data_IF_354447559577
#
_entry.id   IF_354447559577
#
_cell.length_a   1.000
_cell.length_b   1.000
_cell.length_c   1.000
_cell.angle_alpha   90.00
_cell.angle_beta   90.00
_cell.angle_gamma   90.00
#
_symmetry.space_group_name_H-M   'P 1'
#
loop_
_entity.id
_entity.type
_entity.pdbx_description
1 polymer ?
#
# COMPACT_ATOMS: atom_id res chain seq x y z
N UNK A 1 12.19 -45.42 48.18
CA UNK A 1 12.61 -46.94 48.16
C UNK A 1 11.93 -47.57 46.81
N UNK A 2 12.72 -47.78 45.70
CA UNK A 2 13.39 -48.89 44.83
C UNK A 2 12.15 -49.47 43.85
N UNK A 3 12.03 -49.88 42.59
CA UNK A 3 13.31 -49.81 41.94
C UNK A 3 12.63 -49.99 40.39
N UNK A 4 13.17 -49.80 39.32
CA UNK A 4 13.44 -50.08 37.76
C UNK A 4 12.86 -51.56 37.61
N UNK A 5 12.32 -51.43 36.42
CA UNK A 5 12.21 -51.10 35.01
C UNK A 5 12.43 -52.21 33.81
N UNK A 6 12.35 -51.67 32.80
CA UNK A 6 12.95 -53.05 31.08
C UNK A 6 13.18 -51.88 30.36
N UNK A 7 14.08 -51.72 29.43
CA UNK A 7 14.96 -51.58 28.83
C UNK A 7 14.98 -52.65 27.50
N UNK A 8 14.05 -52.90 26.76
CA UNK A 8 14.42 -53.30 25.42
C UNK A 8 14.53 -52.77 23.76
N UNK A 9 15.98 -52.83 23.64
CA UNK A 9 16.55 -52.22 22.55
C UNK A 9 16.86 -52.83 21.41
N UNK A 10 16.89 -52.64 20.29
CA UNK A 10 17.03 -53.12 19.17
C UNK A 10 16.16 -53.10 18.00
N UNK A 11 15.62 -52.71 16.69
CA UNK A 11 16.60 -52.33 15.57
C UNK A 11 16.45 -52.91 14.18
N UNK A 12 15.71 -52.82 13.36
CA UNK A 12 15.78 -53.32 12.13
C UNK A 12 14.45 -54.31 10.96
N UNK A 13 14.10 -53.79 9.99
CA UNK A 13 13.06 -54.59 9.42
C UNK A 13 12.74 -53.17 8.03
N UNK A 14 13.31 -53.38 6.87
CA UNK A 14 12.99 -52.74 5.88
C UNK A 14 11.45 -53.54 5.45
N UNK A 15 10.85 -52.71 4.80
CA UNK A 15 10.11 -53.01 3.08
C UNK A 15 9.98 -54.04 2.54
N UNK A 16 8.73 -54.33 2.33
CA UNK A 16 8.57 -54.78 0.66
C UNK A 16 7.24 -54.08 0.25
N UNK A 17 7.43 -53.47 -0.91
CA UNK A 17 6.42 -52.76 -1.53
C UNK A 17 5.49 -53.19 -2.19
N UNK A 18 4.07 -52.99 -2.32
CA UNK A 18 3.39 -52.31 -3.29
C UNK A 18 3.13 -51.52 -4.04
N UNK A 19 4.05 -50.86 -5.01
CA UNK A 19 4.34 -49.70 -5.77
C UNK A 19 3.36 -48.97 -6.47
N UNK A 20 2.75 -48.33 -5.84
CA UNK A 20 2.53 -47.47 -6.94
C UNK A 20 3.25 -46.02 -5.92
N UNK A 21 4.84 -45.35 -6.55
CA UNK A 21 4.74 -44.01 -6.76
C UNK A 21 4.09 -43.40 -7.12
N UNK A 22 3.29 -42.64 -6.27
CA UNK A 22 2.54 -41.66 -6.38
C UNK A 22 3.97 -40.55 -6.74
N UNK A 23 4.18 -40.56 -7.74
CA UNK A 23 5.21 -39.14 -8.46
C UNK A 23 4.47 -38.06 -8.24
N UNK A 24 4.93 -36.87 -7.92
CA UNK A 24 4.39 -35.88 -7.68
C UNK A 24 3.36 -35.83 -9.27
N UNK A 25 2.08 -36.25 -8.63
CA UNK A 25 1.86 -35.74 -10.06
C UNK A 25 1.53 -34.25 -11.06
N UNK A 26 2.34 -34.40 -11.83
CA UNK A 26 1.83 -32.80 -12.55
C UNK A 26 0.04 -32.91 -12.76
N UNK A 27 -0.11 -31.81 -11.99
CA UNK A 27 -1.31 -31.49 -12.07
C UNK A 27 -1.58 -30.58 -13.00
N UNK A 28 -2.20 -31.20 -14.25
CA UNK A 28 -2.29 -30.29 -15.49
C UNK A 28 -2.50 -29.05 -16.08
N UNK A 29 -3.12 -28.56 -15.17
CA UNK A 29 -4.38 -27.81 -14.95
C UNK A 29 -4.84 -26.42 -13.88
N UNK A 30 -4.61 -25.25 -13.61
CA UNK A 30 -4.17 -24.57 -12.21
C UNK A 30 -5.79 -24.48 -11.74
N UNK A 31 -7.03 -24.57 -12.59
CA UNK A 31 -8.32 -25.12 -11.93
C UNK A 31 -8.34 -25.83 -11.08
N UNK A 32 -7.35 -27.06 -10.93
CA UNK A 32 -7.29 -27.92 -9.79
C UNK A 32 -6.44 -28.05 -8.52
N UNK A 33 -5.24 -26.87 -8.80
CA UNK A 33 -4.60 -26.46 -7.93
C UNK A 33 -5.29 -25.15 -6.94
N UNK A 34 -6.41 -24.54 -7.76
CA UNK A 34 -6.39 -23.62 -6.94
C UNK A 34 -8.18 -23.96 -6.33
N UNK A 35 -8.38 -25.08 -7.23
CA UNK A 35 -9.87 -25.78 -6.47
C UNK A 35 -8.78 -26.83 -4.96
N UNK A 36 -7.23 -27.22 -5.19
CA UNK A 36 -6.93 -27.53 -4.10
C UNK A 36 -6.53 -26.41 -2.69
N UNK A 37 -6.27 -25.48 -3.42
CA UNK A 37 -6.45 -23.85 -2.46
C UNK A 37 -7.54 -23.69 -1.72
N UNK A 38 -8.62 -23.44 -2.70
CA UNK A 38 -10.40 -23.61 -1.95
C UNK A 38 -10.04 -24.51 -0.91
N UNK A 39 -10.02 -26.11 -1.19
CA UNK A 39 -9.94 -27.23 -0.24
C UNK A 39 -9.39 -27.80 0.64
N UNK A 40 -8.01 -26.83 0.49
CA UNK A 40 -6.72 -27.75 1.10
C UNK A 40 -6.29 -26.02 2.03
N UNK A 41 -7.20 -25.57 3.16
CA UNK A 41 -6.98 -24.42 3.49
C UNK A 41 -6.25 -24.11 4.79
N UNK A 42 -4.68 -24.11 4.63
CA UNK A 42 -3.65 -24.62 5.51
C UNK A 42 -2.54 -23.62 5.11
N UNK A 43 -1.76 -22.84 6.09
CA UNK A 43 -0.79 -21.81 5.86
C UNK A 43 0.22 -23.30 5.19
N UNK A 44 0.66 -24.10 5.88
CA UNK A 44 1.48 -25.33 5.24
C UNK A 44 1.16 -25.54 3.26
N UNK A 45 0.07 -25.37 3.37
CA UNK A 45 -0.36 -25.84 1.95
C UNK A 45 0.10 -24.88 1.27
N UNK A 46 0.09 -23.17 1.37
CA UNK A 46 0.34 -22.22 0.77
C UNK A 46 1.79 -21.85 0.89
N UNK A 47 2.65 -22.73 1.88
CA UNK A 47 4.48 -22.37 1.42
C UNK A 47 4.48 -23.52 0.40
N UNK A 48 3.78 -24.58 0.28
CA UNK A 48 3.85 -25.90 -0.85
C UNK A 48 3.87 -25.11 -2.32
N UNK A 49 2.81 -24.60 -2.24
CA UNK A 49 1.64 -24.07 -3.34
C UNK A 49 2.97 -23.26 -3.73
N UNK A 50 3.94 -22.06 -3.72
CA UNK A 50 4.49 -20.65 -4.35
C UNK A 50 5.49 -22.14 -4.81
N UNK A 51 5.78 -22.65 -5.10
CA UNK A 51 6.72 -23.91 -5.89
C UNK A 51 6.22 -24.19 -7.11
N UNK A 52 4.73 -23.65 -7.39
CA UNK A 52 4.07 -24.00 -9.17
C UNK A 52 4.00 -22.50 -9.69
N UNK A 53 4.80 -21.37 -9.92
CA UNK A 53 4.28 -20.91 -10.13
C UNK A 53 3.87 -20.52 -11.68
N UNK A 54 3.11 -19.99 -12.15
CA UNK A 54 3.25 -18.57 -13.33
C UNK A 54 2.14 -18.36 -14.53
N UNK A 55 1.10 -19.46 -14.73
CA UNK A 55 0.34 -19.52 -15.98
C UNK A 55 -1.26 -19.58 -15.53
N UNK A 56 -1.51 -19.34 -14.42
CA UNK A 56 -3.54 -19.14 -14.77
C UNK A 56 -4.01 -18.04 -13.85
N UNK A 57 -3.75 -16.56 -13.32
CA UNK A 57 -4.70 -15.94 -12.35
C UNK A 57 -5.68 -15.46 -13.06
N UNK A 58 -6.64 -16.43 -13.17
CA UNK A 58 -7.84 -15.55 -13.84
C UNK A 58 -9.46 -16.19 -13.31
N UNK A 59 -9.90 -15.35 -13.59
CA UNK A 59 -11.49 -15.47 -12.79
C UNK A 59 -11.65 -15.02 -11.59
N UNK A 60 -11.41 -13.40 -11.51
CA UNK A 60 -11.92 -12.76 -10.48
C UNK A 60 -12.24 -11.18 -11.25
N UNK A 61 -12.18 -10.98 -12.15
CA UNK A 61 -12.14 -9.40 -13.14
C UNK A 61 -12.61 -9.64 -14.40
N UNK A 62 -12.85 -8.49 -15.28
CA UNK A 62 -12.96 -8.68 -16.61
C UNK A 62 -11.70 -9.28 -17.29
N UNK A 63 -11.95 -10.03 -18.45
CA UNK A 63 -10.66 -10.89 -18.82
C UNK A 63 -9.75 -10.17 -19.27
N UNK A 64 -9.73 -8.97 -20.06
CA UNK A 64 -8.95 -7.56 -19.92
C UNK A 64 -8.24 -7.15 -18.81
N UNK A 65 -8.55 -7.05 -18.11
CA UNK A 65 -8.24 -6.35 -16.82
C UNK A 65 -7.18 -7.69 -15.99
N UNK A 66 -7.84 -8.51 -16.00
CA UNK A 66 -7.22 -9.96 -15.89
C UNK A 66 -5.85 -10.16 -16.79
N UNK A 67 -5.41 -10.35 -17.57
CA UNK A 67 -4.78 -10.16 -18.94
C UNK A 67 -3.78 -9.12 -18.49
N UNK A 68 -4.17 -8.14 -18.16
CA UNK A 68 -3.61 -6.63 -18.01
C UNK A 68 -2.42 -6.66 -16.69
N UNK A 69 -2.90 -7.08 -15.41
CA UNK A 69 -3.03 -7.15 -14.31
C UNK A 69 -1.86 -8.22 -14.18
N UNK A 70 -1.82 -9.75 -14.53
CA UNK A 70 -1.23 -10.63 -14.98
C UNK A 70 -0.12 -10.43 -15.80
N UNK A 71 0.31 -9.99 -16.65
CA UNK A 71 0.93 -9.09 -17.46
C UNK A 71 2.39 -8.10 -16.90
N UNK A 72 1.88 -7.98 -16.10
CA UNK A 72 2.47 -6.14 -15.14
C UNK A 72 2.72 -6.70 -13.93
N UNK A 73 1.81 -7.52 -13.07
CA UNK A 73 2.70 -8.00 -11.95
C UNK A 73 2.77 -9.11 -11.63
N UNK A 74 2.48 -10.15 -12.54
CA UNK A 74 3.04 -11.65 -12.99
C UNK A 74 4.25 -11.95 -13.12
N UNK A 75 5.57 -10.84 -13.86
CA UNK A 75 6.52 -10.99 -13.74
C UNK A 75 6.98 -10.72 -12.48
N UNK A 76 6.54 -9.75 -11.18
CA UNK A 76 7.24 -9.81 -10.36
C UNK A 76 6.70 -10.74 -8.82
N UNK A 77 5.39 -11.23 -9.08
CA UNK A 77 5.21 -12.35 -8.45
C UNK A 77 6.19 -13.70 -8.49
N UNK A 78 6.38 -14.10 -9.88
CA UNK A 78 7.14 -14.79 -10.61
C UNK A 78 8.71 -14.94 -9.96
N UNK A 79 9.25 -13.65 -9.62
CA UNK A 79 10.35 -13.38 -9.38
C UNK A 79 10.62 -14.03 -8.01
N UNK A 80 9.75 -13.21 -6.79
CA UNK A 80 10.08 -13.85 -5.50
C UNK A 80 9.72 -14.81 -5.13
N UNK A 81 8.36 -15.95 -5.65
CA UNK A 81 8.73 -16.84 -5.77
C UNK A 81 9.48 -18.35 -6.03
N UNK A 82 10.35 -17.56 -7.16
CA UNK A 82 11.84 -18.33 -7.39
C UNK A 82 13.07 -18.31 -6.65
N UNK A 83 12.56 -17.04 -6.03
CA UNK A 83 13.89 -16.96 -4.51
C UNK A 83 13.22 -16.66 -3.56
N UNK A 84 12.32 -17.42 -2.85
CA UNK A 84 12.18 -17.28 -1.90
C UNK A 84 12.29 -18.81 -1.01
N UNK A 85 12.78 -18.55 0.16
CA UNK A 85 13.44 -19.67 1.11
C UNK A 85 11.67 -19.98 1.17
N UNK A 86 11.91 -21.33 1.58
CA UNK A 86 10.53 -22.05 2.21
C UNK A 86 11.34 -23.58 2.88
N UNK A 87 10.41 -23.61 4.18
CA UNK A 87 9.61 -22.18 5.26
C UNK A 87 10.58 -21.07 5.65
N UNK A 88 9.81 -19.79 5.66
CA UNK A 88 10.26 -18.56 6.04
C UNK A 88 9.35 -17.38 6.13
N UNK A 89 9.74 -16.83 6.90
CA UNK A 89 9.17 -15.56 7.59
C UNK A 89 8.73 -14.47 6.23
N UNK A 90 9.49 -14.79 5.39
CA UNK A 90 9.00 -13.64 3.82
C UNK A 90 7.77 -14.74 2.98
N UNK A 91 7.77 -15.97 3.32
CA UNK A 91 6.90 -16.97 2.48
C UNK A 91 5.48 -17.21 3.60
N UNK A 92 5.56 -16.94 5.07
CA UNK A 92 4.63 -16.74 5.84
C UNK A 92 4.06 -15.04 5.94
N UNK A 93 4.75 -14.34 5.36
CA UNK A 93 4.19 -12.74 5.08
C UNK A 93 3.42 -12.65 3.57
N UNK A 94 3.98 -13.43 2.74
CA UNK A 94 3.42 -13.61 1.63
C UNK A 94 2.29 -14.39 1.72
N UNK A 95 2.01 -15.10 2.13
CA UNK A 95 1.00 -16.38 1.99
C UNK A 95 -0.36 -15.38 2.93
N UNK A 96 0.33 -14.72 4.08
CA UNK A 96 -0.42 -13.78 4.68
C UNK A 96 -1.22 -12.64 3.97
N UNK A 97 -0.32 -11.76 3.08
CA UNK A 97 -1.02 -11.02 2.31
C UNK A 97 -1.33 -11.14 1.27
N UNK A 98 -1.29 -11.88 0.51
CA UNK A 98 -1.64 -11.96 -0.97
C UNK A 98 -3.08 -13.48 -0.56
N UNK A 99 -2.60 -14.32 0.06
CA UNK A 99 -4.34 -14.97 0.32
C UNK A 99 -4.75 -15.53 1.72
N UNK A 100 -4.18 -14.41 2.49
CA UNK A 100 -4.54 -14.46 4.07
C UNK A 100 -4.97 -16.23 4.82
N UNK A 101 -4.16 -16.76 4.38
CA UNK A 101 -3.74 -18.10 4.87
C UNK A 101 -2.80 -18.41 6.13
N UNK A 102 -2.00 -17.16 6.74
CA UNK A 102 -1.03 -17.39 7.69
C UNK A 102 -1.77 -16.29 8.81
N UNK A 103 -1.30 -16.41 9.89
CA UNK A 103 -1.03 -15.71 10.63
C UNK A 103 -0.13 -14.42 10.42
N UNK A 104 -0.35 -12.80 10.76
CA UNK A 104 0.79 -12.53 10.53
C UNK A 104 2.36 -12.89 11.94
N UNK A 105 3.31 -13.36 11.32
CA UNK A 105 4.58 -13.44 11.94
C UNK A 105 4.64 -12.44 13.43
N UNK A 106 5.48 -12.58 14.30
CA UNK A 106 6.07 -11.80 15.15
C UNK A 106 7.30 -10.73 14.22
N UNK A 107 6.88 -9.66 14.53
CA UNK A 107 8.00 -8.34 14.15
C UNK A 107 9.11 -9.03 14.51
N UNK A 108 10.38 -8.90 13.23
CA UNK A 108 11.52 -8.76 13.54
C UNK A 108 12.17 -7.86 14.34
N UNK A 109 12.79 -7.80 15.07
CA UNK A 109 13.40 -6.32 15.70
C UNK A 109 14.92 -6.07 14.66
N UNK A 110 14.85 -4.63 14.32
CA UNK A 110 16.15 -4.31 13.98
C UNK A 110 16.67 -3.40 14.57
N UNK A 111 17.90 -2.81 14.95
CA UNK A 111 18.04 -2.00 15.67
C UNK A 111 18.99 -0.58 14.90
N UNK A 112 18.59 0.26 14.58
CA UNK A 112 19.33 1.60 14.01
C UNK A 112 20.04 2.23 14.85
N UNK A 113 21.32 2.36 14.10
CA UNK A 113 22.27 3.01 15.14
C UNK A 113 22.40 4.37 15.23
N UNK A 114 22.26 4.84 16.25
CA UNK A 114 21.90 6.80 16.35
C UNK A 114 23.18 7.40 16.33
N UNK A 115 23.32 8.34 16.08
CA UNK A 115 24.96 9.06 15.75
C UNK A 115 25.16 9.89 17.61
N UNK A 116 24.01 10.33 18.08
CA UNK A 116 24.11 11.17 19.03
C UNK A 116 23.21 10.18 19.90
N UNK A 117 23.58 10.87 21.16
CA UNK A 117 22.96 10.35 22.45
C UNK A 117 21.53 11.26 23.04
N UNK A 118 20.52 11.02 23.01
CA UNK A 118 19.28 11.59 23.35
C UNK A 118 19.55 13.05 24.49
N UNK A 119 19.05 13.48 23.84
CA UNK A 119 19.34 14.88 25.02
C UNK A 119 18.38 14.84 26.31
N UNK A 120 19.36 14.75 27.50
CA UNK A 120 18.94 14.61 29.24
C UNK A 120 17.75 15.30 29.33
N UNK A 121 17.52 16.29 28.58
CA UNK A 121 16.36 17.67 29.27
C UNK A 121 15.85 18.13 27.96
N UNK A 122 15.15 17.05 26.80
CA UNK A 122 14.64 17.42 26.08
C UNK A 122 12.86 17.19 26.35
N UNK A 123 12.41 18.62 25.86
CA UNK A 123 10.77 19.57 26.33
C UNK A 123 10.55 19.79 25.29
N UNK A 124 9.54 19.94 24.81
CA UNK A 124 8.81 20.88 23.99
C UNK A 124 8.85 22.15 24.01
N UNK A 125 9.51 22.93 23.06
CA UNK A 125 9.66 24.63 23.19
C UNK A 125 8.23 24.89 23.50
N UNK A 126 8.24 26.22 24.31
CA UNK A 126 7.18 26.91 23.94
C UNK A 126 6.88 27.90 22.77
N UNK A 127 5.57 28.30 22.82
CA UNK A 127 5.39 28.48 21.06
C UNK A 127 5.90 29.98 21.40
N UNK A 128 6.66 29.96 19.39
CA UNK A 128 7.14 31.16 19.23
C UNK A 128 6.58 32.73 20.27
N UNK A 129 5.30 32.54 20.15
CA UNK A 129 4.54 33.21 19.70
C UNK A 129 4.59 34.67 18.51
N UNK A 130 5.20 33.76 17.53
CA UNK A 130 4.79 34.94 16.50
C UNK A 130 3.38 34.16 15.38
N UNK A 131 3.39 35.03 14.58
CA UNK A 131 2.26 34.55 13.15
C UNK A 131 2.56 33.07 13.01
N UNK A 132 1.69 32.04 12.70
CA UNK A 132 1.55 30.74 12.68
C UNK A 132 1.53 30.86 10.83
N UNK A 133 2.25 30.28 10.04
CA UNK A 133 1.96 29.90 8.92
C UNK A 133 0.87 29.15 8.15
N UNK A 134 0.18 29.38 7.05
CA UNK A 134 -0.43 28.46 6.37
C UNK A 134 -0.18 27.61 5.54
N UNK A 135 -0.34 26.40 5.25
CA UNK A 135 0.46 25.58 4.85
C UNK A 135 -0.93 24.67 4.26
N UNK A 136 -0.87 24.37 2.86
CA UNK A 136 -2.17 23.51 2.38
C UNK A 136 -1.08 22.03 1.94
N UNK A 137 -1.95 20.92 2.28
CA UNK A 137 -1.66 19.64 2.37
C UNK A 137 -2.78 19.41 1.42
N UNK A 138 -2.12 18.14 0.35
CA UNK A 138 -2.81 17.72 -0.56
C UNK A 138 -2.77 16.60 -0.84
N UNK A 139 -3.24 15.26 -0.96
CA UNK A 139 -2.76 13.71 -1.22
C UNK A 139 -4.32 13.09 -2.35
N UNK A 140 -3.48 11.42 -2.78
CA UNK A 140 -4.46 11.27 -3.46
C UNK A 140 -4.92 11.87 -4.36
N UNK A 141 -4.75 12.59 -5.78
CA UNK A 141 -5.75 13.28 -6.53
C UNK A 141 -5.99 12.72 -7.30
N UNK A 142 -5.52 11.32 -7.68
CA UNK A 142 -5.88 10.38 -8.66
C UNK A 142 -6.60 10.82 -10.26
N UNK A 143 -5.89 11.85 -10.56
CA UNK A 143 -6.55 12.38 -12.05
C UNK A 143 -6.67 11.46 -12.84
N UNK A 144 -7.96 10.84 -13.23
CA UNK A 144 -7.81 10.71 -14.82
C UNK A 144 -8.45 11.04 -16.01
N UNK A 145 -6.92 11.47 -16.67
CA UNK A 145 -6.86 11.81 -17.80
C UNK A 145 -7.94 11.31 -18.82
N UNK A 146 -8.72 10.44 -18.24
CA UNK A 146 -9.55 9.30 -19.24
C UNK A 146 -11.13 9.50 -19.23
N UNK A 147 -11.27 10.45 -17.69
CA UNK A 147 -12.94 10.67 -17.21
C UNK A 147 -13.59 11.68 -18.39
N UNK A 148 -14.64 10.79 -18.66
CA UNK A 148 -15.61 11.79 -19.65
C UNK A 148 -16.95 12.07 -18.77
N UNK A 149 -17.91 13.07 -19.07
CA UNK A 149 -18.84 13.86 -18.67
C UNK A 149 -19.90 12.75 -18.94
N UNK A 150 -20.90 12.31 -18.14
CA UNK A 150 -21.94 11.50 -18.74
C UNK A 150 -22.01 10.00 -18.95
N UNK A 151 -20.33 9.47 -18.79
CA UNK A 151 -20.30 8.28 -18.99
C UNK A 151 -20.77 7.34 -17.39
N UNK A 152 -21.01 6.41 -17.67
CA UNK A 152 -21.14 5.57 -16.65
C UNK A 152 -20.45 5.45 -15.20
N UNK A 153 -20.46 5.58 -14.18
CA UNK A 153 -20.01 5.82 -13.46
C UNK A 153 -20.55 4.24 -12.37
N UNK A 154 -21.42 3.38 -12.54
CA UNK A 154 -21.45 2.05 -12.50
C UNK A 154 -21.34 1.21 -13.46
N UNK A 155 -19.99 0.97 -13.35
CA UNK A 155 -19.38 0.00 -13.98
C UNK A 155 -19.17 -1.79 -13.79
N UNK A 156 -18.53 -2.44 -14.48
CA UNK A 156 -17.77 -3.74 -13.25
C UNK A 156 -16.07 -3.66 -13.44
N UNK A 157 -15.77 -2.44 -14.16
CA UNK A 157 -14.20 -2.28 -14.19
C UNK A 157 -13.77 -1.59 -12.69
N UNK A 158 -12.39 -1.67 -12.79
CA UNK A 158 -11.97 -1.16 -11.70
C UNK A 158 -11.96 0.43 -11.60
N UNK A 159 -11.92 0.83 -13.04
CA UNK A 159 -12.24 2.24 -13.08
C UNK A 159 -13.46 2.78 -13.36
N UNK A 160 -14.28 3.22 -12.83
CA UNK A 160 -15.66 4.12 -13.81
C UNK A 160 -14.98 4.89 -14.63
N UNK A 161 -16.70 5.93 -15.45
CA UNK A 161 -16.65 7.08 -15.92
C UNK A 161 -15.43 7.11 -16.91
N UNK A 162 -15.34 6.36 -17.85
CA UNK A 162 -14.41 6.76 -18.77
C UNK A 162 -15.59 5.56 -20.10
N UNK A 163 -15.69 5.93 -21.29
CA UNK A 163 -16.54 5.41 -22.55
C UNK A 163 -15.65 4.04 -23.03
N UNK A 164 -15.42 3.11 -22.38
CA UNK A 164 -14.92 1.63 -22.39
C UNK A 164 -15.49 1.08 -23.55
N UNK A 165 -16.96 1.04 -23.57
CA UNK A 165 -17.74 0.61 -24.61
C UNK A 165 -19.06 1.82 -25.09
N UNK A 166 -20.09 0.66 -25.67
CA UNK A 166 -21.00 2.38 -26.49
C UNK A 166 -21.84 2.04 -25.33
N UNK A 167 -22.53 1.25 -24.88
CA UNK A 167 -23.62 1.00 -23.07
C UNK A 167 -22.63 2.05 -22.37
N UNK A 168 -21.82 2.21 -22.00
CA UNK A 168 -20.79 3.20 -20.79
C UNK A 168 -20.96 4.30 -21.61
N UNK A 169 -20.93 4.84 -22.50
CA UNK A 169 -20.81 6.73 -23.65
C UNK A 169 -21.78 7.37 -23.16
N UNK A 170 -21.37 8.83 -23.11
CA UNK A 170 -22.27 9.57 -22.87
C UNK A 170 -24.05 9.53 -23.29
N UNK A 171 -24.82 9.54 -22.95
CA UNK A 171 -26.13 9.29 -23.05
C UNK A 171 -27.02 8.56 -23.19
N UNK A 172 -26.01 7.13 -23.21
CA UNK A 172 -26.55 5.54 -23.37
C UNK A 172 -26.44 4.92 -22.17
N UNK A 173 -26.04 5.99 -20.93
CA UNK A 173 -26.53 5.06 -19.31
C UNK A 173 -27.36 5.73 -18.80
N UNK A 174 -28.30 5.11 -17.68
CA UNK A 174 -29.21 5.69 -16.68
C UNK A 174 -28.26 6.39 -15.49
N UNK A 175 -26.53 6.25 -15.45
CA UNK A 175 -25.98 6.36 -13.95
C UNK A 175 -24.73 7.38 -15.04
N UNK A 176 -24.75 8.99 -15.32
CA UNK A 176 -24.25 9.26 -15.62
C UNK A 176 -23.44 10.16 -14.78
N UNK A 177 -22.07 10.14 -14.61
CA UNK A 177 -21.22 10.73 -14.48
C UNK A 177 -20.93 12.20 -14.09
N UNK A 178 -20.89 12.93 -13.16
CA UNK A 178 -21.03 14.46 -13.06
C UNK A 178 -19.67 14.69 -13.80
N UNK A 179 -19.62 16.52 -13.95
CA UNK A 179 -18.93 17.47 -14.42
C UNK A 179 -17.84 17.09 -14.03
N UNK A 180 -17.38 17.16 -12.42
CA UNK A 180 -16.69 17.06 -11.29
C UNK A 180 -16.61 15.81 -10.56
N UNK A 181 -17.25 14.80 -11.39
CA UNK A 181 -16.82 13.40 -10.73
C UNK A 181 -17.83 12.81 -10.21
N UNK A 182 -17.86 11.36 -9.76
CA UNK A 182 -18.36 10.80 -8.90
C UNK A 182 -18.16 9.95 -7.62
N UNK A 183 -18.68 9.15 -6.74
CA UNK A 183 -18.08 8.38 -6.14
C UNK A 183 -17.22 6.99 -6.07
N UNK A 184 -17.58 6.75 -7.18
CA UNK A 184 -17.25 5.88 -7.76
C UNK A 184 -15.63 5.57 -8.96
N UNK A 185 -15.45 7.03 -8.85
CA UNK A 185 -14.45 6.68 -9.91
C UNK A 185 -13.56 8.15 -9.73
N UNK A 186 -12.27 8.13 -10.48
CA UNK A 186 -11.47 8.47 -10.16
C UNK A 186 -11.74 10.45 -10.59
N UNK A 187 -10.71 11.22 -10.19
CA UNK A 187 -10.58 12.60 -9.97
C UNK A 187 -10.38 12.75 -11.74
N UNK A 188 -11.45 13.74 -12.15
CA UNK A 188 -11.64 14.34 -13.60
C UNK A 188 -10.38 15.77 -12.84
N UNK A 189 -10.06 16.05 -13.68
CA UNK A 189 -9.09 17.57 -14.10
C UNK A 189 -10.07 18.59 -13.66
N UNK A 190 -10.94 18.54 -14.27
CA UNK A 190 -11.59 19.65 -13.68
C UNK A 190 -11.96 20.16 -12.45
N UNK A 191 -12.51 18.99 -11.36
CA UNK A 191 -11.98 19.09 -10.00
C UNK A 191 -11.05 19.51 -9.90
N UNK A 192 -9.95 18.48 -10.04
CA UNK A 192 -8.23 19.22 -9.83
C UNK A 192 -8.26 20.47 -9.82
N UNK A 193 -8.66 21.06 -11.07
CA UNK A 193 -8.39 22.78 -11.51
C UNK A 193 -9.01 23.63 -10.60
N UNK A 194 -10.48 22.93 -9.85
CA UNK A 194 -11.49 23.77 -9.37
C UNK A 194 -10.90 24.03 -7.73
N UNK A 195 -10.35 22.82 -7.51
CA UNK A 195 -9.56 22.62 -6.08
C UNK A 195 -8.29 23.73 -5.78
N UNK A 196 -7.42 23.86 -7.00
CA UNK A 196 -6.00 24.41 -7.14
C UNK A 196 -6.71 26.50 -7.46
N UNK A 197 -7.87 26.59 -7.97
CA UNK A 197 -8.76 27.55 -8.20
C UNK A 197 -9.32 27.90 -6.40
N UNK A 198 -9.83 27.53 -5.91
CA UNK A 198 -9.64 27.35 -4.62
C UNK A 198 -9.02 27.58 -3.15
N UNK A 199 -7.70 27.09 -3.66
CA UNK A 199 -6.34 26.95 -3.29
C UNK A 199 -6.15 28.30 -2.80
N UNK A 200 -6.34 28.99 -4.46
CA UNK A 200 -5.69 30.49 -4.32
C UNK A 200 -6.67 31.41 -4.45
N UNK A 201 -7.82 31.27 -4.02
CA UNK A 201 -9.14 31.90 -3.16
C UNK A 201 -8.76 32.07 -1.84
N UNK A 202 -8.84 30.68 -1.12
CA UNK A 202 -9.06 31.08 0.56
C UNK A 202 -7.76 31.13 1.06
N UNK A 203 -6.45 30.47 0.73
CA UNK A 203 -5.38 30.58 1.19
C UNK A 203 -4.16 30.86 0.31
N UNK A 204 -3.76 32.64 -0.53
CA UNK A 204 -3.47 32.74 -1.15
C UNK A 204 -1.85 32.99 -1.24
N UNK A 205 -2.24 33.26 0.25
CA UNK A 205 -0.20 33.62 0.98
C UNK A 205 -0.25 32.17 2.08
N UNK A 206 -0.13 30.76 1.35
CA UNK A 206 -0.12 29.69 2.01
C UNK A 206 1.59 29.75 1.68
N UNK A 207 2.38 29.33 2.82
CA UNK A 207 3.97 29.62 3.24
C UNK A 207 4.61 28.47 1.96
N UNK A 208 4.02 26.97 1.58
CA UNK A 208 4.24 26.07 0.54
C UNK A 208 3.12 24.94 0.54
N UNK A 209 3.00 24.03 -0.36
CA UNK A 209 2.31 23.44 -0.64
C UNK A 209 2.61 21.74 -0.28
N UNK A 210 2.48 21.18 0.89
CA UNK A 210 2.64 19.89 1.15
C UNK A 210 1.77 19.03 -0.03
N UNK A 211 2.79 17.75 -0.93
CA UNK A 211 1.64 16.91 -1.64
C UNK A 211 2.50 15.45 -1.53
N UNK A 212 1.35 14.73 -1.25
CA UNK A 212 1.49 13.13 -0.34
C UNK A 212 1.56 12.16 -1.35
N UNK A 213 1.62 12.59 -3.04
CA UNK A 213 1.61 11.32 -3.98
C UNK A 213 0.04 10.88 -4.50
N UNK A 214 0.35 10.08 -5.41
CA UNK A 214 -0.98 9.15 -6.39
C UNK A 214 -1.06 9.98 -7.06
N UNK A 215 -0.43 10.77 -8.17
CA UNK A 215 -0.27 11.58 -9.46
C UNK A 215 -1.29 12.06 -10.05
N UNK A 216 -1.42 13.94 -10.46
CA UNK A 216 0.06 14.67 -10.78
C UNK A 216 0.05 15.94 -10.10
N UNK A 217 0.92 16.76 -10.15
CA UNK A 217 0.81 18.30 -9.42
C UNK A 217 1.75 19.12 -10.18
N UNK A 218 0.72 20.52 -11.01
CA UNK A 218 1.01 20.73 -12.41
C UNK A 218 0.81 22.39 -11.70
N UNK A 219 0.01 23.25 -10.89
CA UNK A 219 -0.36 24.81 -10.25
C UNK A 219 -0.46 25.04 -9.37
N UNK A 220 0.92 24.86 -8.36
CA UNK A 220 1.28 25.10 -7.05
C UNK A 220 2.37 25.91 -6.95
N UNK A 221 3.17 27.11 -6.00
CA UNK A 221 3.45 27.39 -6.00
C UNK A 221 5.12 26.76 -5.24
N UNK A 222 5.49 27.13 -4.04
CA UNK A 222 6.64 25.81 -3.46
C UNK A 222 6.27 24.61 -3.14
N UNK A 223 6.32 23.68 -3.53
CA UNK A 223 5.66 22.56 -3.33
C UNK A 223 6.51 21.20 -2.90
N UNK A 224 6.13 20.36 -1.42
CA UNK A 224 7.01 19.28 -1.11
C UNK A 224 6.52 18.24 -1.49
N UNK A 225 6.72 17.46 -2.08
CA UNK A 225 6.19 15.94 -2.99
C UNK A 225 6.36 14.93 -2.13
N UNK A 226 5.56 13.92 -1.67
CA UNK A 226 6.36 12.59 -1.42
C UNK A 226 5.62 11.49 -2.89
N UNK A 227 6.58 10.67 -2.94
CA UNK A 227 6.13 9.48 -3.82
C UNK A 227 5.09 8.98 -3.54
N UNK A 228 4.10 8.33 -3.80
CA UNK A 228 2.73 7.81 -3.66
C UNK A 228 3.00 5.97 -4.23
N UNK A 229 1.90 4.94 -3.85
CA UNK A 229 2.14 4.02 -4.81
C UNK A 229 1.80 3.46 -5.87
N UNK A 230 1.25 4.38 -6.52
CA UNK A 230 0.51 4.63 -7.82
C UNK A 230 1.25 5.76 -8.76
N UNK A 231 2.40 6.11 -8.27
CA UNK A 231 3.39 6.92 -9.21
C UNK A 231 3.99 6.07 -10.04
N UNK A 232 4.30 4.60 -9.50
CA UNK A 232 4.76 3.97 -10.57
C UNK A 232 3.96 2.63 -11.49
N UNK A 233 4.41 2.15 -12.78
CA UNK A 233 3.51 1.32 -13.32
C UNK A 233 4.73 0.04 -13.64
N UNK A 234 4.20 -1.15 -12.71
CA UNK A 234 2.89 -1.69 -12.26
C UNK A 234 2.88 -0.98 -10.94
N UNK A 235 1.64 -0.90 -9.94
CA UNK A 235 1.30 0.03 -9.60
C UNK A 235 1.97 -0.71 -7.85
N UNK A 236 2.73 -0.37 -7.05
CA UNK A 236 3.60 -0.54 -5.93
C UNK A 236 4.57 -1.52 -6.21
N UNK A 237 5.26 -0.53 -7.42
CA UNK A 237 6.46 -1.17 -7.99
C UNK A 237 7.69 -0.62 -7.38
N UNK A 238 8.88 -0.80 -6.09
CA UNK A 238 9.46 -0.06 -5.56
C UNK A 238 10.40 -1.36 -5.46
N UNK A 239 11.15 -1.65 -6.25
CA UNK A 239 12.37 -2.78 -5.64
C UNK A 239 13.42 -2.27 -4.95
N UNK A 240 13.63 -2.59 -4.24
CA UNK A 240 14.73 -2.22 -3.04
C UNK A 240 16.37 -2.49 -3.54
N UNK A 241 17.70 -1.82 -3.08
CA UNK A 241 18.69 -1.73 -3.96
C UNK A 241 19.12 -3.02 -4.10
N UNK A 242 18.94 -3.67 -2.63
CA UNK A 242 19.80 -5.28 -3.14
C UNK A 242 18.96 -6.14 -3.97
N UNK A 243 17.64 -5.58 -4.75
CA UNK A 243 17.45 -6.66 -5.90
C UNK A 243 17.76 -6.68 -7.10
N UNK A 244 18.05 -7.87 -7.67
CA UNK A 244 18.92 -8.07 -8.44
C UNK A 244 17.82 -8.43 -9.62
N UNK A 245 17.40 -7.07 -10.45
CA UNK A 245 16.18 -6.98 -11.50
C UNK A 245 16.20 -6.13 -12.33
N UNK A 246 15.46 -6.08 -13.54
CA UNK A 246 15.41 -5.38 -14.76
C UNK A 246 14.30 -4.52 -14.79
N UNK A 247 13.15 -5.21 -13.47
CA UNK A 247 12.28 -4.05 -13.48
C UNK A 247 12.56 -3.00 -12.58
N UNK A 248 12.59 -1.70 -13.01
CA UNK A 248 12.90 -0.77 -12.09
C UNK A 248 12.38 0.47 -12.35
N UNK A 249 12.10 1.75 -11.17
CA UNK A 249 11.34 2.27 -10.70
C UNK A 249 12.43 3.86 -10.99
N UNK A 250 13.13 3.64 -11.10
CA UNK A 250 14.28 5.00 -11.81
C UNK A 250 13.75 5.70 -12.87
N UNK A 251 13.08 5.33 -13.58
CA UNK A 251 12.35 6.18 -14.38
C UNK A 251 11.25 7.17 -13.73
N UNK A 252 11.04 6.42 -12.61
CA UNK A 252 9.64 7.78 -11.65
C UNK A 252 10.74 9.01 -11.03
N UNK A 253 11.65 8.05 -10.29
CA UNK A 253 12.47 8.67 -9.29
C UNK A 253 13.30 9.52 -10.37
N UNK A 254 13.82 9.82 -11.30
CA UNK A 254 14.54 10.80 -12.42
C UNK A 254 13.58 11.74 -13.03
N UNK A 255 11.99 11.11 -13.04
CA UNK A 255 11.01 12.41 -13.81
C UNK A 255 10.91 13.30 -12.31
N UNK A 256 10.95 12.63 -10.58
CA UNK A 256 10.20 13.50 -10.04
C UNK A 256 11.01 14.66 -9.42
N UNK A 257 12.57 14.02 -9.72
CA UNK A 257 14.00 14.52 -9.19
C UNK A 257 14.42 15.56 -10.04
N UNK A 258 14.00 15.66 -11.65
CA UNK A 258 13.67 16.99 -12.63
C UNK A 258 12.66 17.77 -12.35
N UNK A 259 11.40 17.62 -11.74
CA UNK A 259 10.20 18.14 -11.43
C UNK A 259 10.49 18.96 -10.16
N UNK A 260 10.92 18.27 -9.25
CA UNK A 260 10.96 19.31 -8.12
C UNK A 260 12.14 19.56 -7.47
N UNK A 261 13.16 19.82 -8.63
CA UNK A 261 14.52 20.43 -8.63
C UNK A 261 14.03 21.93 -8.25
N UNK A 262 13.42 22.51 -9.13
CA UNK A 262 12.61 24.22 -8.92
C UNK A 262 12.49 24.26 -7.18
N UNK A 263 11.78 22.99 -6.33
CA UNK A 263 11.60 23.65 -4.60
C UNK A 263 12.65 22.98 -4.08
N UNK A 264 13.41 22.23 -4.05
CA UNK A 264 13.79 21.78 -3.26
C UNK A 264 15.56 21.53 -3.41
N UNK A 265 15.88 22.19 -4.56
CA UNK A 265 17.27 22.28 -5.09
C UNK A 265 18.14 21.52 -5.59
N UNK A 266 19.10 21.22 -5.96
CA UNK A 266 19.84 19.81 -7.10
C UNK A 266 20.35 18.97 -6.12
N UNK A 267 20.96 19.45 -5.17
CA UNK A 267 21.07 18.75 -3.83
C UNK A 267 20.43 17.47 -3.58
N UNK A 268 18.96 17.95 -3.56
CA UNK A 268 18.00 17.24 -2.79
C UNK A 268 17.38 16.32 -4.12
N UNK A 269 17.64 16.89 -5.09
CA UNK A 269 17.08 16.13 -6.28
C UNK A 269 18.19 15.11 -6.46
N UNK A 270 19.14 14.97 -6.27
CA UNK A 270 20.21 13.91 -6.12
C UNK A 270 20.17 12.80 -5.51
N UNK A 271 19.19 13.22 -3.92
CA UNK A 271 19.23 12.20 -3.46
C UNK A 271 17.48 11.53 -3.66
N UNK A 272 16.82 11.97 -4.28
CA UNK A 272 15.42 11.85 -4.54
C UNK A 272 15.46 10.46 -5.59
N UNK A 273 16.61 10.84 -6.57
CA UNK A 273 17.16 9.72 -7.53
C UNK A 273 17.96 8.52 -7.27
N UNK A 274 18.41 8.77 -5.86
CA UNK A 274 18.69 7.68 -5.31
C UNK A 274 17.90 6.08 -4.53
N UNK A 275 16.33 6.79 -3.91
CA UNK A 275 15.39 6.26 -3.54
C UNK A 275 14.14 7.05 -3.18
N UNK A 276 13.80 7.57 -3.66
CA UNK A 276 12.79 8.65 -4.16
C UNK A 276 12.38 9.32 -2.87
N UNK A 277 13.72 9.61 -2.23
CA UNK A 277 13.11 10.13 -1.15
C UNK A 277 14.29 12.02 -0.60
N UNK A 278 14.10 12.79 0.04
CA UNK A 278 14.69 13.81 0.25
C UNK A 278 14.79 14.74 1.84
N UNK A 279 15.45 15.48 1.85
CA UNK A 279 15.30 16.04 2.76
C UNK A 279 15.69 17.89 2.69
N UNK A 280 15.40 19.12 2.81
CA UNK A 280 15.68 20.38 2.30
C UNK A 280 15.12 21.08 3.68
N UNK A 281 15.81 22.10 3.84
CA UNK A 281 15.45 23.33 4.39
C UNK A 281 14.65 24.23 4.09
N UNK A 282 13.47 24.16 4.64
CA UNK A 282 12.54 25.48 4.24
C UNK A 282 13.17 27.06 4.09
N UNK A 283 13.01 27.64 3.32
CA UNK A 283 13.76 28.84 3.32
C UNK A 283 13.60 29.87 4.15
N UNK A 284 12.16 30.37 3.97
CA UNK A 284 11.96 31.45 5.65
C UNK A 284 11.55 30.62 6.68
N UNK A 285 12.28 29.78 7.27
CA UNK A 285 12.18 29.43 8.81
C UNK A 285 13.02 28.33 8.93
N UNK A 286 13.08 28.10 10.12
CA UNK A 286 13.98 26.71 10.70
C UNK A 286 13.68 25.45 10.79
N UNK A 287 12.55 25.08 9.60
CA UNK A 287 11.97 23.99 9.70
C UNK A 287 12.38 22.84 8.29
N UNK A 288 12.87 21.98 8.57
CA UNK A 288 13.54 20.76 7.72
C UNK A 288 12.47 20.23 7.51
N UNK A 289 12.32 19.70 6.12
CA UNK A 289 11.15 19.07 5.57
C UNK A 289 12.06 17.53 4.91
N UNK A 290 11.24 16.62 5.20
CA UNK A 290 11.69 15.45 5.10
C UNK A 290 10.98 14.76 4.44
N UNK A 291 11.16 14.22 3.03
CA UNK A 291 10.15 13.56 2.68
C UNK A 291 10.77 11.94 2.37
N UNK A 292 9.96 10.94 2.65
CA UNK A 292 10.23 9.72 3.24
C UNK A 292 10.01 8.83 2.31
N UNK A 293 10.06 7.81 1.59
CA UNK A 293 10.02 6.80 0.51
C UNK A 293 8.96 5.74 1.72
N UNK A 294 7.85 5.57 1.80
CA UNK A 294 7.29 4.75 2.48
C UNK A 294 6.79 3.25 1.64
N UNK A 295 6.63 3.72 0.78
CA UNK A 295 6.40 2.27 -0.09
C UNK A 295 7.27 1.21 -0.28
N UNK A 296 8.65 1.73 0.37
CA UNK A 296 9.60 0.80 0.65
C UNK A 296 9.21 -0.16 2.39
N UNK A 297 8.19 -0.01 2.97
CA UNK A 297 7.25 -0.73 4.22
C UNK A 297 5.96 -1.06 3.58
N UNK A 298 5.17 -0.72 2.19
CA UNK A 298 4.09 -1.22 2.45
C UNK A 298 4.47 -2.67 1.85
N UNK A 299 2.81 -3.60 2.40
CA UNK A 299 2.70 -4.33 2.06
C UNK A 299 2.49 -5.07 0.99
N UNK A 300 1.98 -4.45 0.15
CA UNK A 300 1.64 -4.29 -1.28
C UNK A 300 3.04 -4.37 -2.49
N UNK A 301 4.26 -3.82 -1.98
CA UNK A 301 5.01 -4.26 -2.66
C UNK A 301 5.98 -5.02 -2.80
N UNK A 302 5.51 -6.52 -3.81
CA UNK A 302 5.87 -7.68 -3.89
C UNK A 302 7.39 -7.59 -3.49
N UNK A 303 8.14 -6.46 -4.27
CA UNK A 303 9.85 -6.86 -3.79
C UNK A 303 9.99 -6.60 -2.61
N UNK A 304 9.50 -6.78 -1.87
CA UNK A 304 9.92 -6.91 0.05
C UNK A 304 10.01 -8.41 0.11
N UNK A 305 9.20 -9.23 -0.47
CA UNK A 305 9.18 -11.20 -0.19
C UNK A 305 10.04 -11.53 -0.49
N UNK A 306 11.22 -10.97 -0.46
CA UNK A 306 11.94 -12.10 -1.25
C UNK A 306 13.59 -12.82 -0.18
N UNK A 307 13.99 -13.76 -1.02
CA UNK A 307 14.88 -14.27 -0.10
C UNK A 307 15.43 -13.97 1.24
N UNK A 308 16.00 -12.46 1.32
CA UNK A 308 16.42 -12.23 2.63
C UNK A 308 15.65 -10.74 2.47
N UNK A 309 15.03 -10.76 3.04
CA UNK A 309 13.97 -9.29 3.35
C UNK A 309 14.89 -8.21 4.06
N UNK A 310 14.75 -7.19 3.28
CA UNK A 310 15.72 -6.34 4.54
C UNK A 310 15.12 -5.73 5.37
N UNK A 311 15.73 -5.60 6.49
CA UNK A 311 15.27 -4.73 7.29
C UNK A 311 15.12 -3.54 7.25
N UNK A 312 15.76 -2.89 6.58
CA UNK A 312 15.84 -1.29 6.43
C UNK A 312 16.05 -1.56 4.55
N UNK A 313 14.92 -1.55 3.84
CA UNK A 313 14.87 -1.56 2.55
C UNK A 313 15.79 0.04 1.94
N UNK A 314 17.04 -0.47 0.97
CA UNK A 314 17.89 0.79 0.60
C UNK A 314 18.59 1.45 1.28
N UNK A 315 18.65 0.76 3.08
CA UNK A 315 19.20 2.02 4.30
C UNK A 315 18.51 3.10 4.64
N UNK A 316 17.06 2.76 4.04
CA UNK A 316 16.49 4.70 4.39
C UNK A 316 16.33 4.86 5.59
N UNK A 317 16.15 4.06 6.67
CA UNK A 317 15.93 4.48 7.95
C UNK A 317 16.84 4.90 8.76
N UNK A 318 18.32 4.41 8.17
CA UNK A 318 19.82 5.07 8.65
C UNK A 318 20.05 6.25 7.90
N UNK A 319 19.72 6.49 6.87
CA UNK A 319 19.38 7.98 6.29
C UNK A 319 18.62 8.89 7.08
N UNK A 320 17.42 8.40 7.26
CA UNK A 320 16.59 9.05 7.90
C UNK A 320 17.32 9.57 9.45
N UNK A 321 17.61 8.34 9.92
CA UNK A 321 18.29 9.23 11.66
C UNK A 321 19.75 10.11 11.25
N UNK A 322 20.39 9.91 10.50
CA UNK A 322 21.72 10.72 9.85
C UNK A 322 21.04 11.85 9.86
N UNK A 323 19.87 12.24 8.81
CA UNK A 323 19.00 13.95 8.49
C UNK A 323 18.46 14.28 9.67
N UNK A 324 18.15 13.35 10.93
CA UNK A 324 17.49 13.71 11.97
C UNK A 324 18.29 13.95 13.17
N UNK A 325 19.66 13.79 13.18
CA UNK A 325 21.02 13.58 13.58
C UNK A 325 21.68 15.23 13.37
N UNK A 326 21.39 15.50 11.73
CA UNK A 326 21.74 16.68 11.40
C UNK A 326 21.26 17.94 12.17
N UNK A 327 19.81 17.50 11.67
CA UNK A 327 18.46 18.78 12.03
C UNK A 327 18.73 18.97 13.31
N UNK A 328 19.17 18.06 14.75
CA UNK A 328 18.65 18.47 16.08
C UNK A 328 20.59 19.05 16.02
N UNK A 329 21.36 18.90 15.73
CA UNK A 329 22.68 19.53 15.55
C UNK A 329 22.71 21.25 14.91
N UNK A 330 21.91 21.62 13.83
CA UNK A 330 21.30 22.41 13.35
C UNK A 330 20.55 23.45 14.14
N UNK A 331 19.89 22.50 14.97
CA UNK A 331 18.93 23.40 16.02
C UNK A 331 17.32 23.30 14.74
N UNK A 332 17.23 22.97 14.40
CA UNK A 332 16.08 22.78 13.23
C UNK A 332 14.86 21.99 13.94
N UNK A 333 13.62 22.01 13.15
CA UNK A 333 12.25 21.20 13.85
C UNK A 333 12.22 20.68 12.79
N UNK A 334 12.02 19.39 12.47
CA UNK A 334 11.36 18.79 11.42
C UNK A 334 9.71 18.16 11.11
N UNK A 335 9.32 18.12 10.07
CA UNK A 335 8.43 17.84 9.76
C UNK A 335 8.45 16.30 8.74
N UNK A 336 8.20 15.58 8.82
CA UNK A 336 8.07 14.12 8.44
C UNK A 336 7.42 13.81 7.03
N UNK A 337 7.15 13.77 6.33
CA UNK A 337 5.90 13.62 5.29
C UNK A 337 6.34 12.27 4.77
N UNK A 338 5.25 11.78 4.37
CA UNK A 338 5.48 9.98 3.92
C UNK A 338 3.87 9.49 3.00
N UNK A 339 3.50 8.68 2.39
CA UNK A 339 2.36 8.59 1.80
C UNK A 339 1.64 7.20 2.30
N UNK A 340 2.24 6.29 2.46
CA UNK A 340 1.60 5.49 3.29
C UNK A 340 1.85 5.64 4.97
N UNK A 341 0.44 5.48 5.58
CA UNK A 341 0.81 6.01 7.19
C UNK A 341 1.26 4.83 7.89
N UNK A 342 2.57 5.21 8.80
CA UNK A 342 2.81 4.33 9.41
C UNK A 342 2.56 3.82 10.31
N UNK A 343 2.52 2.42 11.12
CA UNK A 343 1.78 1.80 12.15
C UNK A 343 1.08 2.86 13.16
N UNK A 344 -0.43 2.56 13.44
CA UNK A 344 -1.01 3.65 14.80
C UNK A 344 -0.77 2.63 15.73
N UNK A 345 -0.60 3.26 16.82
CA UNK A 345 -1.10 3.16 18.49
C UNK A 345 -1.94 2.94 18.99
N UNK A 346 -2.69 2.16 19.28
CA UNK A 346 -4.22 1.79 19.62
C UNK A 346 -4.71 3.85 20.49
N UNK A 347 -4.16 4.51 20.64
CA UNK A 347 -4.51 5.37 21.52
C UNK A 347 -4.26 6.55 20.13
N UNK A 348 -3.26 6.48 19.34
CA UNK A 348 -2.96 7.19 18.32
C UNK A 348 -4.66 6.80 17.01
N UNK A 349 -5.13 5.81 16.96
CA UNK A 349 -6.50 5.44 16.74
C UNK A 349 -7.84 6.32 17.31
N UNK A 350 -7.62 5.74 18.44
CA UNK A 350 -8.98 6.79 19.22
C UNK A 350 -9.09 8.06 18.87
N UNK A 351 -7.93 8.84 19.09
CA UNK A 351 -7.40 10.37 18.96
C UNK A 351 -8.40 10.99 17.59
N UNK A 352 -8.10 9.99 16.19
CA UNK A 352 -8.48 10.00 14.91
C UNK A 352 -10.16 10.35 14.92
N UNK A 353 -10.74 8.92 15.86
CA UNK A 353 -11.80 9.03 16.04
C UNK A 353 -12.61 10.17 16.57
N UNK A 354 -12.05 10.96 17.60
CA UNK A 354 -12.48 11.83 18.38
C UNK A 354 -12.16 12.66 17.48
N UNK A 355 -11.57 12.69 16.77
CA UNK A 355 -11.48 14.01 15.95
C UNK A 355 -12.07 14.00 14.19
N UNK A 356 -12.23 12.85 13.69
CA UNK A 356 -13.90 13.00 13.01
C UNK A 356 -14.59 12.83 13.57
N UNK A 357 -15.12 12.55 14.96
CA UNK A 357 -16.67 12.78 15.52
C UNK A 357 -16.60 14.15 16.26
N UNK A 358 -15.45 14.95 16.43
CA UNK A 358 -15.67 16.54 16.49
C UNK A 358 -16.05 17.33 15.25
N UNK A 359 -14.98 16.69 13.99
CA UNK A 359 -15.07 17.69 12.66
C UNK A 359 -16.61 17.70 12.43
N UNK A 360 -17.37 16.90 12.56
CA UNK A 360 -18.71 16.84 11.89
C UNK A 360 -19.62 17.64 12.57
N UNK A 361 -19.39 17.78 14.13
CA UNK A 361 -20.14 18.59 14.76
C UNK A 361 -19.37 20.31 14.75
N UNK A 362 -18.95 21.21 13.88
CA UNK A 362 -18.31 22.24 13.31
C UNK A 362 -18.62 22.66 12.23
N UNK A 363 -20.00 22.63 11.97
CA UNK A 363 -20.30 23.29 10.89
C UNK A 363 -20.06 24.15 9.84
N UNK A 364 -19.94 22.62 9.01
CA UNK A 364 -19.86 22.46 7.70
C UNK A 364 -21.26 22.17 7.12
N UNK A 365 -21.72 22.88 6.34
CA UNK A 365 -22.87 22.31 5.68
C UNK A 365 -23.13 21.27 5.17
N UNK A 366 -24.37 20.24 6.05
CA UNK A 366 -24.91 19.57 5.87
C UNK A 366 -24.99 18.54 4.80
N UNK A 367 -25.08 19.30 3.44
CA UNK A 367 -24.39 18.80 1.88
C UNK A 367 -23.17 18.32 1.93
N UNK A 368 -21.83 19.07 2.46
CA UNK A 368 -20.20 18.63 2.45
C UNK A 368 -19.75 17.47 3.11
N UNK A 369 -21.01 17.39 4.60
CA UNK A 369 -20.91 16.39 5.50
C UNK A 369 -21.44 14.79 4.96
N UNK A 370 -21.86 14.85 3.78
CA UNK A 370 -22.03 13.72 2.73
C UNK A 370 -20.88 13.05 1.77
N UNK A 371 -19.83 14.17 1.33
CA UNK A 371 -18.62 13.82 0.20
C UNK A 371 -17.27 13.43 1.31
N UNK A 372 -17.53 13.48 2.42
CA UNK A 372 -16.29 12.54 3.50
C UNK A 372 -17.34 11.24 4.03
N UNK A 373 -17.09 10.00 2.85
CA UNK A 373 -17.17 9.08 3.19
C UNK A 373 -16.32 8.57 3.92
N UNK A 374 -16.64 7.75 5.59
CA UNK A 374 -15.81 7.35 6.26
C UNK A 374 -14.94 5.91 5.32
N UNK A 375 -13.59 5.63 6.05
CA UNK A 375 -13.25 4.46 5.29
C UNK A 375 -13.95 3.13 5.62
N UNK A 376 -14.58 3.06 7.18
CA UNK A 376 -15.53 2.50 7.74
C UNK A 376 -17.01 2.08 6.89
N UNK A 377 -17.53 2.67 5.84
CA UNK A 377 -18.56 2.62 5.15
C UNK A 377 -18.29 1.61 4.31
N UNK A 378 -17.09 1.45 3.55
CA UNK A 378 -17.13 0.43 2.49
C UNK A 378 -16.85 -0.77 3.52
N UNK A 379 -15.90 -1.16 4.41
CA UNK A 379 -15.56 -1.82 5.13
C UNK A 379 -17.29 -2.90 5.74
N UNK A 380 -18.03 -1.96 6.64
CA UNK A 380 -19.51 -2.22 7.22
C UNK A 380 -19.74 -2.90 5.81
N UNK A 381 -20.30 -2.35 4.60
CA UNK A 381 -20.60 -3.03 3.65
C UNK A 381 -19.95 -4.38 3.24
N UNK A 382 -18.69 -4.42 3.63
CA UNK A 382 -17.85 -5.80 3.10
C UNK A 382 -18.16 -6.25 3.97
N UNK A 383 -18.31 -6.14 5.56
CA UNK A 383 -18.56 -7.18 6.47
C UNK A 383 -20.02 -7.37 6.49
N UNK A 384 -20.77 -6.77 6.27
CA UNK A 384 -22.09 -7.13 6.06
C UNK A 384 -22.39 -8.08 4.76
N UNK A 385 -22.05 -7.99 3.76
CA UNK A 385 -21.92 -8.51 2.89
C UNK A 385 -20.97 -9.48 3.44
N UNK A 386 -20.26 -10.12 3.63
CA UNK A 386 -19.29 -11.52 4.29
C UNK A 386 -20.19 -12.15 5.07
N UNK A 387 -20.95 -11.29 6.22
CA UNK A 387 -22.06 -11.71 7.07
C UNK A 387 -22.81 -12.41 6.49
N UNK A 388 -23.49 -11.60 5.24
CA UNK A 388 -24.70 -11.99 4.39
C UNK A 388 -24.34 -13.62 3.81
N UNK A 389 -23.17 -14.13 3.44
CA UNK A 389 -22.67 -14.72 2.79
C UNK A 389 -22.01 -16.65 3.58
N UNK A 390 -21.86 -15.73 5.06
CA UNK A 390 -21.54 -17.13 5.98
C UNK A 390 -22.78 -17.31 6.44
N UNK A 391 -24.11 -16.40 6.67
CA UNK A 391 -25.53 -17.10 7.15
C UNK A 391 -26.04 -18.08 5.73
N UNK A 392 -25.93 -17.48 4.44
CA UNK A 392 -26.75 -18.57 3.69
C UNK A 392 -25.60 -19.67 3.48
N UNK A 393 -24.47 -19.09 3.54
CA UNK A 393 -23.24 -21.02 3.86
C UNK A 393 -23.74 -21.74 5.07
N UNK A 394 -24.37 -21.37 6.33
CA UNK A 394 -24.66 -21.99 7.17
C UNK A 394 -26.20 -22.63 7.23
N UNK A 395 -26.69 -21.67 6.45
CA UNK A 395 -28.17 -22.15 6.14
C UNK A 395 -27.94 -23.45 5.21
N UNK A 396 -27.63 -23.21 4.24
CA UNK A 396 -27.67 -24.61 3.31
C UNK A 396 -26.64 -25.43 3.91
N UNK A 397 -25.95 -25.47 4.41
CA UNK A 397 -25.78 -26.57 5.09
C UNK A 397 -26.31 -27.38 6.85
N UNK A 398 -26.87 -26.70 6.82
CA UNK A 398 -28.27 -26.85 7.84
C UNK A 398 -29.37 -27.74 7.12
N UNK A 399 -29.50 -27.10 5.94
CA UNK A 399 -30.57 -28.05 5.11
C UNK A 399 -30.14 -29.17 4.48
N UNK A 400 -28.81 -29.53 3.97
CA UNK A 400 -28.69 -30.56 3.85
C UNK A 400 -28.36 -31.95 5.01
N UNK A 401 -28.62 -31.01 6.08
CA UNK A 401 -27.94 -32.27 7.49
C UNK A 401 -29.01 -32.82 7.70
N UNK A 402 -30.41 -32.19 7.44
CA UNK A 402 -31.95 -32.87 7.75
C UNK A 402 -32.48 -33.51 6.56
N UNK A 403 -31.30 -33.57 5.43
CA UNK A 403 -32.17 -34.47 4.50
C UNK A 403 -30.92 -35.78 4.02
N UNK A 404 -30.31 -35.95 5.23
CA UNK A 404 -29.89 -37.45 4.93
C UNK A 404 -30.31 -38.15 6.63
#
# INVERSE_FOLDING_TARGET
MKIAGFLWLSLLGASIATGKTHGVVKRSTVSEILAGIKNTVTCAACEILAHLGNDDFVDVEDSDICEGAIAQEGPILAHDLRNMDIPSTATALFCTTIFGLCDYPAVSEYAVDFPSAKPMNASRPSPSGGTPIQVVDISDIHVDLSYETSTSYNCTRNICCQPYTLSDAPGNTSYPAGEFGDHSCDTPLSLEESMYAAIQELVPNAAFTIFTGDVVEGALNLVYGVIGNHDTAPVNCFPPADINTTISSQWAYDTLASDWTQWIGSTAATTVQDYGAYSVKYPDGNLRIISFHTNLYYKENFWLYEKSMETDPSGQLAWLVNELDAAETAGERVWLLGHMPMGWHTLSKLVLCVVMLRGRLRGLPVTIDKAILLPVEHLIQAEQEDAHIRLERTMSRSRSRTMA
#
